data_IF_459362042888
#
_entry.id   IF_459362042888
#
_cell.length_a   1.000
_cell.length_b   1.000
_cell.length_c   1.000
_cell.angle_alpha   90.00
_cell.angle_beta   90.00
_cell.angle_gamma   90.00
#
_symmetry.space_group_name_H-M   'P 1'
#
loop_
_entity.id
_entity.type
_entity.pdbx_description
1 polymer ?
#
# COMPACT_ATOMS: atom_id res chain seq x y z
N UNK A 1 -23.25 -1.90 23.01
CA UNK A 1 -21.98 -1.91 22.52
C UNK A 1 -21.10 -2.32 23.52
N UNK A 2 -19.95 -3.43 22.81
CA UNK A 2 -19.11 -3.92 23.63
C UNK A 2 -18.17 -2.58 23.86
N UNK A 3 -16.66 -2.67 24.91
CA UNK A 3 -15.81 -2.10 25.24
C UNK A 3 -14.97 -1.60 23.65
N UNK A 4 -15.15 -2.88 23.50
CA UNK A 4 -14.02 -2.93 22.08
C UNK A 4 -14.73 -2.23 20.52
N UNK A 5 -16.45 -1.71 20.82
CA UNK A 5 -16.82 -1.32 19.53
C UNK A 5 -17.15 0.23 19.99
N UNK A 6 -17.01 0.73 21.17
CA UNK A 6 -16.53 1.86 21.87
C UNK A 6 -15.54 2.66 21.74
N UNK A 7 -14.19 1.79 21.62
CA UNK A 7 -13.21 2.17 21.66
C UNK A 7 -12.79 2.35 19.97
N UNK A 8 -13.37 1.57 19.10
CA UNK A 8 -13.08 1.73 17.28
C UNK A 8 -14.01 1.85 16.73
N UNK A 9 -15.27 2.51 17.66
CA UNK A 9 -16.17 3.54 16.94
C UNK A 9 -16.04 4.45 15.31
N UNK A 10 -14.92 5.13 16.17
CA UNK A 10 -15.12 6.22 14.75
C UNK A 10 -14.08 5.73 13.69
N UNK A 11 -13.56 4.73 14.07
CA UNK A 11 -12.54 3.45 12.60
C UNK A 11 -13.57 2.33 11.98
N UNK A 12 -14.65 2.32 13.08
CA UNK A 12 -15.89 1.56 12.29
C UNK A 12 -16.70 2.70 11.45
N UNK A 13 -16.97 3.79 12.11
CA UNK A 13 -17.66 4.61 10.59
C UNK A 13 -17.10 5.04 9.74
N UNK A 14 -15.48 4.90 10.05
CA UNK A 14 -14.84 5.70 8.69
C UNK A 14 -14.28 3.94 7.58
N UNK A 15 -14.23 2.75 8.48
CA UNK A 15 -13.62 1.84 7.23
C UNK A 15 -14.87 0.38 6.91
N UNK A 16 -16.01 0.95 8.21
CA UNK A 16 -16.85 -0.11 8.36
C UNK A 16 -16.66 -1.52 9.03
N UNK A 17 -17.91 -1.92 9.23
CA UNK A 17 -17.41 -3.00 10.41
C UNK A 17 -16.69 -4.55 9.35
N UNK A 18 -16.90 -4.72 8.41
CA UNK A 18 -16.45 -5.44 7.58
C UNK A 18 -14.39 -5.64 7.76
N UNK A 19 -14.00 -4.58 7.79
CA UNK A 19 -13.11 -4.11 7.61
C UNK A 19 -12.45 -4.06 8.76
N UNK A 20 -13.06 -3.72 9.65
CA UNK A 20 -12.78 -3.72 11.19
C UNK A 20 -11.96 -5.15 11.46
N UNK A 21 -13.15 -6.03 11.28
CA UNK A 21 -13.39 -7.43 11.61
C UNK A 21 -12.15 -8.34 10.67
N UNK A 22 -11.60 -7.62 9.72
CA UNK A 22 -10.61 -8.32 8.76
C UNK A 22 -9.27 -7.37 9.47
N UNK A 23 -8.94 -6.27 9.97
CA UNK A 23 -8.02 -5.48 10.69
C UNK A 23 -7.95 -6.64 12.25
N UNK A 24 -8.79 -7.25 12.93
CA UNK A 24 -8.56 -7.82 14.27
C UNK A 24 -8.38 -8.97 13.78
N UNK A 25 -8.22 -9.49 12.49
CA UNK A 25 -7.29 -10.82 12.39
C UNK A 25 -6.33 -10.51 12.16
N UNK A 26 -5.96 -10.10 11.71
CA UNK A 26 -4.57 -9.26 11.34
C UNK A 26 -3.13 -9.53 12.15
N UNK A 27 -2.50 -10.86 11.46
CA UNK A 27 -0.50 -10.96 12.29
C UNK A 27 0.12 -10.36 11.40
N UNK A 28 1.06 -9.56 12.16
CA UNK A 28 2.10 -8.74 11.78
C UNK A 28 3.68 -8.85 12.27
N UNK A 29 4.44 -8.80 11.34
CA UNK A 29 5.76 -9.02 11.64
C UNK A 29 6.38 -7.82 11.29
N UNK A 30 7.31 -7.15 12.43
CA UNK A 30 7.54 -5.90 11.86
C UNK A 30 9.55 -6.19 12.19
N UNK A 31 10.20 -6.19 11.32
CA UNK A 31 11.49 -6.16 11.45
C UNK A 31 12.11 -4.82 11.15
N UNK A 32 13.17 -3.85 12.73
CA UNK A 32 13.65 -2.80 12.76
C UNK A 32 13.13 -2.28 13.65
N UNK A 33 13.38 -1.88 14.73
CA UNK A 33 12.39 -0.75 15.57
C UNK A 33 13.16 0.73 15.90
N UNK A 34 13.71 1.08 15.07
CA UNK A 34 14.60 2.69 15.17
C UNK A 34 13.25 3.44 14.75
N UNK A 35 13.39 4.56 14.33
CA UNK A 35 12.25 5.79 15.11
C UNK A 35 11.13 5.26 13.41
N UNK A 36 11.39 5.00 12.36
CA UNK A 36 10.33 4.10 11.22
C UNK A 36 9.53 3.23 11.64
N UNK A 37 10.66 2.22 12.49
CA UNK A 37 9.96 0.71 12.95
C UNK A 37 8.78 1.22 13.77
N UNK A 38 9.51 2.38 14.96
CA UNK A 38 8.86 2.45 16.15
C UNK A 38 7.12 3.12 15.70
N UNK A 39 6.98 4.23 14.70
CA UNK A 39 6.32 4.62 14.13
C UNK A 39 5.08 3.85 13.60
N UNK A 40 5.39 2.97 12.52
CA UNK A 40 4.96 2.24 12.25
C UNK A 40 4.16 1.36 13.19
N UNK A 41 4.61 0.63 14.09
CA UNK A 41 4.56 -0.05 15.27
C UNK A 41 3.16 0.80 16.06
N UNK A 42 3.73 1.70 16.11
CA UNK A 42 2.71 2.73 16.87
C UNK A 42 1.16 2.66 16.35
N UNK A 43 1.11 3.18 15.04
CA UNK A 43 0.38 3.46 13.91
C UNK A 43 -0.66 2.36 14.02
N UNK A 44 -0.07 1.29 13.57
CA UNK A 44 -0.71 -0.32 13.51
C UNK A 44 -1.42 -0.90 14.94
N UNK A 45 -0.76 -0.66 16.04
CA UNK A 45 -0.94 -1.37 17.29
C UNK A 45 -2.24 -0.43 17.55
N UNK A 46 -2.08 0.70 17.30
CA UNK A 46 -3.76 1.67 17.66
C UNK A 46 -4.64 1.72 16.60
N UNK A 47 -4.47 0.46 15.37
CA UNK A 47 -5.22 0.23 14.89
C UNK A 47 -6.43 -0.90 14.96
N UNK A 48 -5.65 -1.63 15.62
CA UNK A 48 -6.69 -2.66 16.35
C UNK A 48 -6.15 -3.95 15.73
N UNK A 49 -5.24 -4.78 15.18
CA UNK A 49 -4.26 -6.09 14.64
C UNK A 49 -4.80 -7.01 15.49
N UNK A 50 -5.21 -8.27 15.18
CA UNK A 50 -4.67 -9.52 16.39
C UNK A 50 -3.53 -9.34 16.69
N UNK A 51 -1.85 -8.83 16.66
CA UNK A 51 -0.50 -9.49 16.50
C UNK A 51 0.31 -8.67 16.44
N UNK A 52 0.67 -7.79 16.58
CA UNK A 52 2.08 -7.34 16.20
C UNK A 52 3.26 -7.74 16.94
N UNK A 53 4.00 -8.14 16.31
CA UNK A 53 5.60 -8.97 16.76
C UNK A 53 6.78 -8.27 16.06
N UNK A 54 7.78 -7.24 17.02
CA UNK A 54 8.33 -6.54 16.52
C UNK A 54 9.72 -7.67 16.55
N UNK A 55 11.00 -6.92 16.07
CA UNK A 55 12.28 -7.83 16.02
C UNK A 55 12.98 -6.79 15.75
N UNK A 56 14.05 -6.87 16.84
CA UNK A 56 15.83 -5.34 16.18
C UNK A 56 15.86 -6.30 17.79
N UNK A 57 17.65 -6.92 17.43
CA UNK A 57 18.78 -7.33 18.61
C UNK A 57 19.28 -6.29 18.80
N UNK A 58 19.44 -5.08 18.03
CA UNK A 58 20.62 -4.05 18.31
C UNK A 58 20.77 -3.21 19.82
N UNK A 59 21.80 -3.15 19.55
CA UNK A 59 21.60 -1.94 21.24
C UNK A 59 21.31 -0.95 20.38
N UNK A 60 20.46 -0.04 21.74
CA UNK A 60 19.88 1.41 21.80
C UNK A 60 21.19 2.45 21.52
N UNK A 61 21.32 3.29 21.09
CA UNK A 61 22.14 4.19 20.81
C UNK A 61 21.69 5.29 21.17
N UNK A 62 22.73 6.54 21.37
CA UNK A 62 22.39 8.31 21.35
C UNK A 62 21.22 8.78 20.50
N UNK A 63 21.90 8.16 19.04
CA UNK A 63 20.75 8.35 17.95
C UNK A 63 19.70 8.04 17.77
N UNK A 64 19.54 6.84 18.68
CA UNK A 64 17.64 6.06 18.72
C UNK A 64 16.67 7.51 19.23
N UNK A 65 17.53 7.81 20.35
CA UNK A 65 16.48 8.91 21.09
C UNK A 65 16.32 10.17 20.44
N UNK A 66 17.43 10.01 18.92
CA UNK A 66 16.13 11.16 18.33
C UNK A 66 15.18 10.86 17.72
N UNK A 67 14.71 9.87 17.26
CA UNK A 67 13.79 9.41 16.92
C UNK A 67 12.38 8.41 17.35
N UNK A 68 13.36 7.67 18.12
CA UNK A 68 12.12 6.87 18.76
C UNK A 68 11.91 7.18 20.32
N UNK A 69 10.86 7.86 20.06
CA UNK A 69 10.39 8.60 21.24
C UNK A 69 9.84 8.08 22.35
N UNK A 70 9.76 6.76 22.44
CA UNK A 70 9.47 5.72 23.95
C UNK A 70 10.95 5.03 24.70
N UNK A 71 12.15 5.86 24.11
CA UNK A 71 13.77 5.53 24.77
C UNK A 71 14.26 7.13 25.49
N UNK A 72 14.64 6.32 26.25
CA UNK A 72 14.96 7.45 27.89
C UNK A 72 17.17 7.17 27.29
N UNK A 73 17.74 8.01 28.08
CA UNK A 73 18.95 7.81 28.10
C UNK A 73 19.75 6.31 28.65
N UNK A 74 18.46 6.14 30.12
CA UNK A 74 19.13 5.29 30.66
C UNK A 74 18.62 3.49 29.79
N UNK A 75 18.24 3.57 28.51
CA UNK A 75 17.69 2.48 28.08
C UNK A 75 19.37 2.14 27.15
N UNK A 76 20.16 3.03 27.03
CA UNK A 76 21.39 3.51 25.53
C UNK A 76 21.93 1.57 25.96
N UNK A 77 22.29 1.02 25.49
CA UNK A 77 22.89 0.18 25.76
C UNK A 77 21.98 -1.23 25.71
N UNK A 78 20.70 -1.31 25.90
CA UNK A 78 19.64 -2.16 26.21
C UNK A 78 19.27 -2.91 24.51
N UNK A 79 18.91 -4.12 24.59
CA UNK A 79 18.20 -4.34 22.95
C UNK A 79 17.12 -4.01 22.68
N UNK A 80 16.78 -3.09 21.79
CA UNK A 80 16.31 -2.29 21.20
C UNK A 80 14.43 -2.28 21.51
N UNK A 81 14.60 -3.80 20.83
CA UNK A 81 13.03 -4.69 20.61
C UNK A 81 12.44 -4.39 22.13
N UNK A 82 12.91 -5.35 23.08
CA UNK A 82 13.24 -5.45 24.26
C UNK A 82 12.66 -4.20 25.15
N UNK A 83 13.16 -3.62 24.90
CA UNK A 83 12.60 -1.95 25.63
C UNK A 83 11.88 -1.67 24.92
N UNK A 84 11.89 -1.68 23.57
CA UNK A 84 10.15 -0.59 23.10
C UNK A 84 8.70 -1.82 23.71
N UNK A 85 8.83 -2.71 23.32
CA UNK A 85 7.97 -4.01 23.26
C UNK A 85 7.17 -3.02 24.82
N UNK A 86 7.55 -2.84 25.85
CA UNK A 86 6.95 -2.59 27.02
C UNK A 86 6.23 -1.26 26.98
N UNK A 87 6.69 -0.42 26.32
CA UNK A 87 5.59 0.92 25.78
C UNK A 87 4.49 0.84 24.79
N UNK A 88 4.97 -0.22 23.81
CA UNK A 88 4.28 -0.58 22.78
C UNK A 88 3.26 -0.82 23.46
N UNK A 89 2.75 -2.06 24.41
CA UNK A 89 1.88 -2.66 25.20
C UNK A 89 0.86 -1.71 25.91
N UNK A 90 1.70 -0.75 26.41
CA UNK A 90 0.68 0.33 27.05
C UNK A 90 -0.85 0.66 26.16
N UNK A 91 -0.15 0.62 24.47
CA UNK A 91 -0.42 1.67 23.87
C UNK A 91 -2.77 0.93 23.35
N UNK A 92 -2.12 -0.35 23.41
CA UNK A 92 -3.87 -1.15 23.12
C UNK A 92 -3.34 -2.28 23.52
N UNK A 93 -4.68 -2.70 24.87
CA UNK A 93 -4.79 -3.76 25.59
C UNK A 93 -5.24 -4.94 24.93
N UNK A 94 -6.14 -4.56 23.59
CA UNK A 94 -6.78 -5.85 22.96
C UNK A 94 -5.61 -6.34 22.14
N UNK A 95 -4.73 -5.63 21.81
CA UNK A 95 -3.68 -6.38 20.84
C UNK A 95 -2.52 -7.07 21.62
N UNK A 96 -2.47 -7.92 21.09
CA UNK A 96 -0.84 -8.95 21.58
C UNK A 96 0.39 -8.89 20.63
N UNK A 97 1.13 -7.99 21.63
CA UNK A 97 2.38 -7.48 20.79
C UNK A 97 3.35 -8.27 22.14
N UNK A 98 4.66 -8.55 21.08
CA UNK A 98 5.36 -9.20 21.77
C UNK A 98 6.81 -9.42 20.58
N UNK A 99 7.76 -9.82 21.27
CA UNK A 99 9.10 -10.00 20.23
C UNK A 99 10.01 -10.60 20.04
N UNK A 100 10.12 -11.04 18.71
CA UNK A 100 10.99 -12.55 18.27
C UNK A 100 12.47 -12.81 19.04
N UNK A 101 12.06 -14.02 19.79
CA UNK A 101 14.08 -14.16 20.17
C UNK A 101 14.87 -14.26 19.27
N UNK A 102 14.97 -15.15 18.16
CA UNK A 102 15.75 -15.29 16.91
C UNK A 102 15.62 -14.73 15.96
N UNK A 103 16.57 -14.50 15.03
CA UNK A 103 16.69 -13.34 13.31
C UNK A 103 15.93 -14.92 12.43
N UNK A 104 15.16 -15.43 12.88
CA UNK A 104 14.90 -16.60 11.36
C UNK A 104 14.02 -16.05 11.15
N UNK A 105 13.23 -15.22 10.45
CA UNK A 105 12.58 -14.43 9.96
C UNK A 105 11.52 -15.45 8.73
N UNK A 106 12.10 -16.43 8.15
CA UNK A 106 12.00 -17.34 7.62
C UNK A 106 11.25 -18.70 7.70
N UNK A 107 11.72 -18.90 9.14
CA UNK A 107 10.65 -19.70 9.28
C UNK A 107 9.21 -19.51 9.99
N UNK A 108 9.52 -18.33 10.88
CA UNK A 108 8.47 -17.34 11.43
C UNK A 108 7.41 -17.04 10.06
N UNK A 109 7.11 -16.57 9.44
CA UNK A 109 6.43 -16.06 7.86
C UNK A 109 5.12 -16.88 8.19
N UNK A 110 5.18 -17.98 8.25
CA UNK A 110 3.40 -19.18 8.21
C UNK A 110 2.73 -18.85 9.26
N UNK A 111 3.44 -17.38 10.25
CA UNK A 111 2.61 -17.15 11.42
C UNK A 111 1.82 -15.89 10.96
N UNK A 112 2.46 -14.91 10.29
CA UNK A 112 1.76 -14.00 9.79
C UNK A 112 1.44 -13.49 8.90
N UNK A 113 0.85 -12.60 8.57
CA UNK A 113 -0.06 -12.24 7.19
C UNK A 113 0.75 -11.33 6.46
N UNK A 114 1.42 -10.65 6.91
CA UNK A 114 2.22 -9.52 6.76
C UNK A 114 3.55 -9.30 7.42
N UNK A 115 4.61 -8.86 6.76
CA UNK A 115 5.89 -8.61 6.58
C UNK A 115 6.07 -7.20 6.56
N UNK A 116 6.94 -6.37 7.40
CA UNK A 116 6.98 -5.34 7.72
C UNK A 116 8.92 -5.16 7.58
N UNK A 117 9.65 -4.85 7.19
CA UNK A 117 11.12 -4.35 7.28
C UNK A 117 11.70 -2.99 7.06
N UNK A 118 11.72 -2.24 7.88
CA UNK A 118 12.33 -0.69 8.27
C UNK A 118 13.62 -0.56 8.56
N UNK A 119 14.97 -1.77 8.27
CA UNK A 119 15.78 -1.41 8.59
C UNK A 119 16.64 -2.02 7.89
N UNK A 120 18.10 -1.70 7.20
CA UNK A 120 18.11 -1.74 6.22
C UNK A 120 19.15 -3.29 6.52
N UNK A 121 18.94 -4.54 5.57
CA UNK A 121 20.04 -5.84 5.77
C UNK A 121 20.67 -5.89 4.45
N UNK A 122 21.03 -7.01 4.32
CA UNK A 122 21.63 -7.81 2.92
C UNK A 122 20.17 -8.44 2.09
N UNK A 123 20.24 -7.50 0.74
CA UNK A 123 19.80 -7.00 -0.32
C UNK A 123 18.87 -8.16 -0.90
N UNK A 124 20.44 -9.43 -0.90
CA UNK A 124 19.44 -10.76 -1.35
C UNK A 124 19.00 -11.78 0.11
N UNK A 125 18.84 -11.25 1.33
CA UNK A 125 18.08 -11.64 2.08
C UNK A 125 16.56 -10.83 2.02
N UNK A 126 16.37 -9.89 1.78
CA UNK A 126 14.96 -9.02 1.46
C UNK A 126 14.12 -9.50 0.48
N UNK A 127 15.26 -9.93 -0.89
CA UNK A 127 14.32 -10.64 -2.06
C UNK A 127 14.08 -11.75 -1.97
N UNK A 128 14.78 -12.64 -1.05
CA UNK A 128 14.13 -14.50 -0.66
C UNK A 128 12.74 -13.89 0.22
N UNK A 129 13.06 -13.44 0.98
CA UNK A 129 12.09 -12.66 1.76
C UNK A 129 10.96 -12.48 1.29
N UNK A 130 10.68 -11.36 0.15
CA UNK A 130 9.60 -10.87 -0.46
C UNK A 130 9.08 -12.21 -1.44
N UNK A 131 10.04 -12.90 -1.87
CA UNK A 131 9.61 -14.08 -2.76
C UNK A 131 9.04 -14.58 -2.02
N UNK A 132 9.57 -15.06 -1.17
CA UNK A 132 8.99 -16.39 0.30
C UNK A 132 7.12 -15.88 0.40
N UNK A 133 7.02 -14.17 0.92
CA UNK A 133 5.91 -13.90 0.95
C UNK A 133 5.18 -13.87 -0.15
N UNK A 134 5.86 -13.26 -1.22
CA UNK A 134 4.82 -13.51 -3.26
C UNK A 134 4.24 -15.08 -3.26
N UNK A 135 5.30 -15.89 -2.40
CA UNK A 135 4.84 -17.12 -3.28
C UNK A 135 3.49 -17.72 -2.01
N UNK A 136 3.53 -17.51 -0.98
CA UNK A 136 2.90 -17.73 0.26
C UNK A 136 1.43 -17.06 0.30
N UNK A 137 1.78 -15.78 -0.62
CA UNK A 137 0.13 -14.54 -0.45
C UNK A 137 0.26 -14.30 0.63
N UNK A 138 1.25 -13.92 1.33
CA UNK A 138 1.59 -12.92 2.36
C UNK A 138 1.99 -11.66 2.03
N UNK A 139 1.51 -10.34 2.87
CA UNK A 139 1.86 -8.92 2.49
C UNK A 139 3.92 -8.60 2.79
N UNK A 140 4.13 -7.96 1.93
CA UNK A 140 5.28 -7.66 1.86
C UNK A 140 5.40 -5.77 1.68
N UNK A 141 6.09 -5.49 3.07
CA UNK A 141 6.66 -3.72 2.94
C UNK A 141 8.21 -3.96 2.81
N UNK A 142 8.76 -3.35 2.45
CA UNK A 142 10.13 -3.00 2.45
C UNK A 142 10.20 -1.62 2.71
N UNK A 143 10.80 -0.69 4.03
CA UNK A 143 10.73 0.79 3.63
C UNK A 143 11.87 1.02 4.60
N UNK A 144 12.55 2.42 3.59
CA UNK A 144 13.88 2.85 4.82
C UNK A 144 13.52 4.68 4.90
N UNK A 145 14.01 5.28 5.90
CA UNK A 145 14.37 6.68 5.95
C UNK A 145 15.66 6.48 6.28
N UNK A 146 15.80 8.03 5.46
CA UNK A 146 17.53 7.94 5.32
C UNK A 146 17.37 9.67 5.33
N UNK A 147 18.38 10.69 6.10
CA UNK A 147 17.46 11.62 6.03
C UNK A 147 16.14 12.48 6.10
N UNK A 148 16.24 13.55 4.73
CA UNK A 148 14.60 13.95 4.38
C UNK A 148 14.30 12.60 3.66
N UNK A 149 14.89 11.59 3.07
CA UNK A 149 14.22 10.85 1.79
C UNK A 149 13.31 9.47 2.30
N UNK A 150 12.77 9.26 1.96
CA UNK A 150 11.71 8.08 2.71
C UNK A 150 11.61 7.14 0.98
N UNK A 151 11.66 5.80 1.14
CA UNK A 151 11.77 4.90 0.71
C UNK A 151 10.93 4.00 1.06
N UNK A 152 10.05 3.16 0.44
CA UNK A 152 8.82 1.92 0.59
C UNK A 152 8.70 1.66 -0.65
N UNK A 153 8.62 0.24 -0.49
CA UNK A 153 8.35 -0.84 -1.40
C UNK A 153 7.50 -1.62 -1.15
N UNK A 154 6.33 -2.11 -1.61
CA UNK A 154 5.19 -2.84 -1.15
C UNK A 154 4.79 -3.89 -1.88
N UNK A 155 4.89 -5.14 -1.87
CA UNK A 155 4.09 -6.31 -2.70
C UNK A 155 3.01 -6.86 -2.04
N UNK A 156 2.05 -7.20 -2.26
CA UNK A 156 0.44 -7.46 -1.67
C UNK A 156 0.40 -8.99 -2.38
N UNK A 157 1.24 -9.56 -3.44
CA UNK A 157 0.84 -10.29 -4.45
C UNK A 157 -0.32 -10.07 -5.23
N UNK A 158 -1.26 -10.70 -5.47
CA UNK A 158 -2.56 -10.51 -6.71
C UNK A 158 -3.42 -10.19 -5.57
N UNK A 159 -3.63 -8.66 -5.27
CA UNK A 159 -4.57 -8.11 -4.70
C UNK A 159 -5.83 -7.70 -5.16
N UNK A 160 -6.88 -8.06 -4.50
CA UNK A 160 -8.48 -7.40 -5.01
C UNK A 160 -8.69 -6.84 -4.21
N UNK A 161 -8.78 -5.53 -4.99
CA UNK A 161 -9.64 -4.25 -3.96
C UNK A 161 -11.46 -4.69 -4.34
N UNK A 162 -12.09 -4.63 -3.53
CA UNK A 162 -13.64 -4.42 -3.32
C UNK A 162 -13.79 -3.28 -4.28
N UNK A 163 -14.16 -2.37 -4.64
CA UNK A 163 -15.06 -1.35 -4.83
C UNK A 163 -16.10 -0.97 -4.28
N UNK A 164 -16.18 -1.27 -3.26
CA UNK A 164 -17.26 -1.40 -2.50
C UNK A 164 -17.06 0.03 -1.81
N UNK A 165 -17.45 0.95 -2.51
CA UNK A 165 -17.80 2.34 -2.21
C UNK A 165 -18.72 2.38 -1.13
N UNK A 166 -18.61 2.77 0.34
CA UNK A 166 -19.11 2.68 1.50
C UNK A 166 -20.53 2.95 1.10
N UNK A 167 -20.78 3.31 -0.47
CA UNK A 167 -22.66 3.56 -0.92
C UNK A 167 -22.82 2.32 -1.20
N UNK A 168 -24.23 2.34 -1.01
CA UNK A 168 -24.98 0.96 -1.50
C UNK A 168 -25.29 1.23 -2.94
N UNK A 169 -25.01 -0.19 -3.30
CA UNK A 169 -25.39 -0.26 -5.23
C UNK A 169 -26.11 0.51 -5.76
N UNK A 170 -25.61 1.86 -6.13
CA UNK A 170 -26.66 2.64 -6.93
C UNK A 170 -28.06 2.26 -7.64
N UNK A 171 -28.82 2.60 -7.68
CA UNK A 171 -29.95 1.65 -8.04
C UNK A 171 -31.00 3.08 -8.39
N UNK A 172 -31.61 2.58 -9.65
CA UNK A 172 -32.36 4.35 -10.37
C UNK A 172 -33.53 3.38 -11.04
N UNK A 173 -34.42 4.36 -10.58
CA UNK A 173 -36.08 3.35 -11.62
C UNK A 173 -35.80 4.04 -13.10
N UNK A 174 -36.24 2.95 -14.05
CA UNK A 174 -36.64 3.19 -15.74
C UNK A 174 -37.72 3.94 -15.72
N UNK A 175 -37.43 5.29 -16.63
CA UNK A 175 -38.50 5.78 -16.88
C UNK A 175 -39.48 5.36 -18.12
N UNK A 176 -38.66 5.39 -19.17
CA UNK A 176 -38.69 4.73 -20.25
C UNK A 176 -37.21 4.24 -21.10
N UNK A 177 -37.78 3.49 -22.25
CA UNK A 177 -36.54 2.88 -23.05
C UNK A 177 -36.96 3.13 -24.43
N UNK A 178 -35.91 3.68 -25.11
CA UNK A 178 -36.11 4.16 -26.59
C UNK A 178 -35.03 2.76 -27.37
N UNK A 179 -35.59 2.40 -28.07
CA UNK A 179 -35.08 1.53 -29.11
C UNK A 179 -33.90 2.10 -29.99
N UNK A 180 -33.06 1.39 -30.62
CA UNK A 180 -31.88 1.55 -31.36
C UNK A 180 -30.58 0.89 -31.78
N UNK A 181 -30.11 1.60 -32.24
CA UNK A 181 -28.80 0.69 -32.89
C UNK A 181 -27.68 0.81 -31.82
N UNK A 182 -28.62 1.62 -30.77
CA UNK A 182 -27.49 1.95 -29.11
C UNK A 182 -28.91 2.43 -28.14
N UNK A 183 -29.13 1.89 -27.59
CA UNK A 183 -30.42 1.66 -26.41
C UNK A 183 -30.30 2.49 -26.21
N UNK A 184 -31.17 3.41 -25.79
CA UNK A 184 -31.39 4.68 -24.45
C UNK A 184 -32.26 4.37 -23.36
N UNK A 185 -31.77 4.46 -22.31
CA UNK A 185 -32.39 4.72 -21.10
C UNK A 185 -32.86 5.73 -20.17
N UNK A 186 -33.73 6.00 -20.04
CA UNK A 186 -34.19 7.48 -19.39
C UNK A 186 -34.44 6.79 -17.95
N UNK A 187 -33.94 7.85 -17.05
CA UNK A 187 -34.11 7.40 -15.43
C UNK A 187 -35.07 8.57 -14.84
N UNK A 188 -36.07 7.83 -14.27
CA UNK A 188 -36.22 8.83 -12.86
C UNK A 188 -35.92 9.45 -12.34
N UNK A 189 -36.02 10.73 -12.26
CA UNK A 189 -35.38 11.72 -11.25
C UNK A 189 -36.01 12.54 -10.24
N UNK A 190 -37.38 11.90 -9.96
CA UNK A 190 -38.07 12.40 -9.25
C UNK A 190 -37.85 12.64 -7.69
N UNK A 191 -36.95 11.60 -7.40
CA UNK A 191 -36.34 11.01 -5.71
C UNK A 191 -34.40 10.90 -5.79
N UNK A 192 -34.31 10.76 -6.98
CA UNK A 192 -32.48 10.97 -6.62
C UNK A 192 -31.91 11.58 -7.76
N UNK A 193 -30.90 11.94 -7.90
CA UNK A 193 -30.14 12.75 -8.82
C UNK A 193 -29.31 11.68 -9.39
N UNK A 194 -29.39 11.38 -10.47
CA UNK A 194 -28.40 10.35 -11.55
C UNK A 194 -26.73 10.52 -11.66
N UNK A 195 -26.53 9.47 -11.06
CA UNK A 195 -24.95 9.88 -10.66
C UNK A 195 -23.82 8.69 -11.08
N UNK A 196 -24.30 8.11 -11.92
CA UNK A 196 -23.23 7.31 -13.33
C UNK A 196 -22.75 7.36 -13.99
N UNK A 197 -21.61 7.49 -14.66
CA UNK A 197 -20.65 7.99 -15.10
C UNK A 197 -20.65 7.35 -16.29
N UNK A 198 -19.69 8.03 -17.55
CA UNK A 198 -19.57 6.99 -18.90
C UNK A 198 -18.50 6.22 -18.20
N UNK A 199 -18.88 5.15 -18.98
CA UNK A 199 -17.51 4.00 -18.57
C UNK A 199 -18.00 2.88 -17.73
N UNK A 200 -19.02 3.10 -16.62
CA UNK A 200 -19.59 2.21 -15.25
C UNK A 200 -20.55 1.32 -16.43
N UNK A 201 -20.71 0.37 -15.41
CA UNK A 201 -21.29 -0.84 -16.03
C UNK A 201 -22.76 -1.03 -14.79
N UNK A 202 -23.95 -1.31 -15.76
CA UNK A 202 -25.28 -1.83 -15.21
C UNK A 202 -25.61 -2.86 -15.75
N UNK A 203 -26.83 -3.34 -14.65
CA UNK A 203 -27.14 -4.66 -14.70
C UNK A 203 -29.04 -4.12 -14.81
N UNK A 204 -29.40 -4.63 -16.10
CA UNK A 204 -31.03 -3.69 -15.65
C UNK A 204 -31.78 -5.09 -15.25
N UNK A 205 -32.82 -5.15 -14.67
CA UNK A 205 -33.80 -5.97 -14.23
C UNK A 205 -35.54 -4.73 -13.82
N UNK A 206 -36.33 -6.43 -13.64
CA UNK A 206 -37.34 -6.00 -13.26
C UNK A 206 -38.25 -5.17 -14.50
N UNK A 207 -38.05 -5.08 -15.33
CA UNK A 207 -38.59 -4.57 -17.18
C UNK A 207 -39.64 -5.03 -17.45
N UNK A 208 -40.84 -4.90 -17.68
CA UNK A 208 -41.98 -5.03 -18.61
C UNK A 208 -41.86 -4.72 -20.03
N UNK A 209 -41.96 -5.64 -20.97
CA UNK A 209 -41.44 -5.32 -22.53
C UNK A 209 -39.99 -5.87 -22.37
N UNK A 210 -39.16 -5.63 -23.62
CA UNK A 210 -38.09 -6.23 -24.14
C UNK A 210 -37.31 -7.09 -23.06
N UNK A 211 -38.58 -7.80 -22.98
CA UNK A 211 -37.27 -9.49 -22.00
C UNK A 211 -36.11 -9.26 -22.11
N UNK A 212 -35.53 -9.03 -23.28
CA UNK A 212 -34.61 -9.31 -23.88
C UNK A 212 -33.00 -8.83 -23.27
N UNK A 213 -33.60 -7.41 -22.38
CA UNK A 213 -32.31 -7.12 -21.64
C UNK A 213 -32.46 -7.04 -20.51
N UNK A 214 -33.60 -8.45 -19.79
CA UNK A 214 -33.05 -8.94 -18.66
C UNK A 214 -32.27 -9.96 -18.75
N UNK A 215 -31.23 -10.74 -19.14
CA UNK A 215 -30.58 -11.46 -19.78
C UNK A 215 -29.32 -11.89 -18.10
N UNK A 216 -29.51 -10.68 -17.43
CA UNK A 216 -28.21 -10.23 -16.43
C UNK A 216 -26.81 -10.21 -16.83
N UNK A 217 -26.99 -9.51 -18.34
CA UNK A 217 -25.54 -9.33 -18.44
C UNK A 217 -25.46 -8.17 -17.78
N UNK A 218 -24.11 -7.55 -17.83
CA UNK A 218 -23.41 -5.99 -17.81
C UNK A 218 -23.45 -5.72 -18.66
N UNK A 219 -23.14 -4.43 -19.21
CA UNK A 219 -24.06 -3.43 -20.06
C UNK A 219 -23.37 -2.44 -19.77
N UNK A 220 -22.06 -1.23 -20.73
CA UNK A 220 -21.60 -0.19 -20.32
C UNK A 220 -22.37 1.02 -20.98
N UNK A 221 -22.42 1.45 -19.99
CA UNK A 221 -22.88 3.26 -20.16
C UNK A 221 -21.82 3.51 -21.28
N UNK A 222 -22.69 4.59 -22.15
CA UNK A 222 -22.11 5.54 -22.89
C UNK A 222 -23.14 6.69 -23.14
N UNK A 223 -22.30 7.62 -23.90
CA UNK A 223 -23.33 8.79 -23.81
C UNK A 223 -23.85 9.23 -22.81
N UNK A 224 -23.07 9.51 -21.63
CA UNK A 224 -24.17 9.72 -20.06
C UNK A 224 -25.18 11.41 -20.18
N UNK A 225 -25.76 11.04 -19.60
CA UNK A 225 -26.69 12.84 -19.59
C UNK A 225 -27.06 12.55 -17.75
N UNK A 226 -28.02 13.98 -17.38
CA UNK A 226 -28.52 14.10 -16.67
C UNK A 226 -29.58 13.21 -15.95
N UNK A 227 -29.91 12.88 -16.95
CA UNK A 227 -31.66 12.11 -16.87
C UNK A 227 -31.63 10.93 -18.02
N UNK A 228 -30.61 10.71 -18.54
CA UNK A 228 -30.81 9.46 -19.24
C UNK A 228 -29.30 9.12 -19.89
N UNK A 229 -28.80 7.51 -20.08
CA UNK A 229 -27.30 7.30 -21.12
C UNK A 229 -27.84 5.95 -21.85
N UNK A 230 -27.39 5.92 -22.89
CA UNK A 230 -27.23 4.46 -23.84
C UNK A 230 -25.95 3.49 -23.18
N UNK A 231 -26.78 2.56 -23.71
CA UNK A 231 -25.76 1.23 -23.32
C UNK A 231 -25.32 0.73 -25.23
N UNK A 232 -24.26 -0.30 -24.98
CA UNK A 232 -24.10 -0.85 -26.56
C UNK A 232 -24.73 -1.89 -27.08
N UNK A 233 -26.14 -1.94 -27.53
CA UNK A 233 -26.97 -3.04 -27.25
C UNK A 233 -27.84 -2.52 -28.56
N UNK A 234 -28.05 -3.34 -29.62
CA UNK A 234 -29.35 -2.81 -30.42
C UNK A 234 -30.41 -3.88 -29.69
N UNK A 235 -31.23 -3.24 -29.57
CA UNK A 235 -32.65 -3.52 -29.20
C UNK A 235 -33.89 -2.97 -30.35
N UNK A 236 -33.15 -2.95 -31.76
CA UNK A 236 -34.32 -2.91 -32.91
C UNK A 236 -34.84 -3.45 -32.91
N UNK A 237 -34.84 -4.75 -32.92
CA UNK A 237 -36.04 -6.01 -33.00
C UNK A 237 -36.46 -6.72 -31.68
N UNK A 238 -36.32 -5.83 -30.53
CA UNK A 238 -36.60 -6.34 -29.13
C UNK A 238 -38.27 -5.76 -29.17
N UNK A 239 -38.52 -6.35 -28.25
CA UNK A 239 -40.39 -5.92 -27.41
C UNK A 239 -40.33 -4.60 -27.47
N UNK A 240 -41.55 -3.76 -27.30
CA UNK A 240 -41.52 -2.98 -27.27
C UNK A 240 -41.37 -2.78 -25.74
N UNK A 241 -40.63 -1.43 -25.18
CA UNK A 241 -40.80 -1.43 -23.19
C UNK A 241 -42.56 -0.46 -23.13
N UNK A 242 -42.67 -1.37 -21.99
CA UNK A 242 -44.35 -1.31 -21.53
C UNK A 242 -43.97 -0.04 -20.21
N UNK A 243 -43.28 -0.79 -19.35
CA UNK A 243 -43.19 -0.39 -18.10
C UNK A 243 -41.86 -0.52 -17.31
N UNK A 244 -42.19 0.10 -16.29
CA UNK A 244 -40.88 -0.56 -14.79
C UNK A 244 -39.59 -0.89 -15.22
N UNK A 245 -38.90 -1.27 -14.11
CA UNK A 245 -37.44 -1.57 -14.64
C UNK A 245 -36.49 -0.42 -13.41
N UNK A 246 -35.64 -1.45 -13.25
CA UNK A 246 -34.75 -1.03 -12.73
C UNK A 246 -33.16 -0.89 -12.88
N UNK A 247 -32.55 0.01 -13.19
CA UNK A 247 -30.71 0.33 -13.67
C UNK A 247 -30.26 0.15 -12.02
N UNK A 248 -29.19 -0.88 -12.03
CA UNK A 248 -28.52 -1.33 -10.69
C UNK A 248 -27.04 -1.29 -11.15
N UNK A 249 -26.28 -0.78 -10.53
CA UNK A 249 -24.75 -0.19 -10.98
C UNK A 249 -24.06 -1.92 -10.61
N UNK A 250 -23.25 -2.11 -11.62
CA UNK A 250 -22.12 -3.23 -10.91
C UNK A 250 -20.74 -2.87 -10.77
N UNK A 251 -20.53 -3.15 -9.40
CA UNK A 251 -18.93 -2.49 -9.04
C UNK A 251 -18.72 -3.88 -9.61
N UNK A 252 -17.31 -3.97 -9.91
CA UNK A 252 -16.37 -4.18 -10.62
C UNK A 252 -14.96 -4.25 -9.51
N UNK A 253 -14.81 -5.48 -9.17
CA UNK A 253 -13.38 -5.33 -7.95
C UNK A 253 -12.33 -5.13 -9.60
N UNK A 254 -11.39 -4.31 -8.61
CA UNK A 254 -10.08 -4.01 -9.07
C UNK A 254 -9.09 -4.60 -8.90
N UNK A 255 -8.42 -5.80 -9.87
CA UNK A 255 -7.36 -6.16 -9.30
C UNK A 255 -6.08 -5.99 -9.55
N UNK A 256 -4.90 -5.84 -8.56
CA UNK A 256 -3.79 -5.23 -8.74
C UNK A 256 -2.75 -6.88 -7.91
N UNK A 257 -2.13 -6.37 -9.56
CA UNK A 257 -0.88 -7.45 -9.22
C UNK A 257 0.32 -6.76 -8.91
N UNK A 258 0.53 -7.06 -7.95
CA UNK A 258 2.28 -6.88 -7.37
C UNK A 258 2.98 -7.73 -8.41
N UNK A 259 4.49 -7.02 -8.05
CA UNK A 259 5.50 -6.97 -8.75
C UNK A 259 6.78 -7.70 -7.59
N UNK A 260 7.14 -8.71 -7.66
CA UNK A 260 8.58 -9.28 -6.68
C UNK A 260 9.84 -7.82 -6.62
N UNK A 261 10.27 -7.53 -5.84
CA UNK A 261 10.92 -6.59 -5.39
C UNK A 261 12.42 -6.79 -6.60
N UNK A 262 12.67 -8.24 -6.68
CA UNK A 262 14.13 -8.33 -7.71
C UNK A 262 13.92 -7.77 -9.15
N UNK A 263 12.29 -7.74 -9.58
CA UNK A 263 12.42 -7.21 -10.85
C UNK A 263 11.89 -5.68 -10.81
N UNK A 264 11.35 -5.15 -9.47
CA UNK A 264 11.11 -3.66 -9.26
C UNK A 264 12.42 -2.66 -9.35
N UNK A 265 13.60 -3.47 -8.75
CA UNK A 265 14.59 -2.93 -8.39
C UNK A 265 15.54 -2.75 -9.78
N UNK A 266 15.64 -3.43 -10.80
CA UNK A 266 16.07 -3.70 -12.04
C UNK A 266 14.78 -2.56 -13.00
N UNK A 267 13.86 -2.53 -12.98
CA UNK A 267 12.71 -2.08 -13.76
C UNK A 267 11.83 -0.88 -13.17
N UNK A 268 12.60 0.13 -12.77
CA UNK A 268 11.47 1.24 -11.82
C UNK A 268 10.54 1.15 -13.14
N UNK A 269 9.50 0.96 -12.79
CA UNK A 269 8.18 1.05 -13.70
C UNK A 269 7.57 2.66 -13.56
N UNK A 270 7.53 3.52 -14.99
CA UNK A 270 6.79 4.28 -14.92
C UNK A 270 5.20 4.26 -14.08
N UNK A 271 4.71 5.10 -13.21
CA UNK A 271 2.99 5.62 -13.00
C UNK A 271 2.60 5.97 -13.78
N UNK A 272 1.36 5.07 -14.21
CA UNK A 272 0.41 6.18 -15.39
C UNK A 272 0.06 7.40 -15.02
N UNK A 273 0.10 7.54 -13.71
CA UNK A 273 -0.52 9.01 -13.37
C UNK A 273 1.04 9.98 -12.86
N UNK A 274 2.01 9.18 -12.72
CA UNK A 274 3.26 9.83 -11.93
C UNK A 274 4.59 9.38 -13.01
N UNK A 275 5.36 10.73 -13.47
CA UNK A 275 6.39 10.11 -14.62
C UNK A 275 7.64 10.37 -13.46
N UNK A 276 8.20 9.69 -12.78
CA UNK A 276 9.39 9.49 -12.14
C UNK A 276 10.46 10.93 -12.62
N UNK A 277 10.54 11.61 -11.93
CA UNK A 277 11.51 13.03 -12.49
C UNK A 277 13.19 12.16 -12.39
N UNK A 278 13.95 13.33 -12.33
CA UNK A 278 15.46 12.85 -12.48
C UNK A 278 15.55 12.55 -11.26
N UNK A 279 15.14 13.63 -9.95
CA UNK A 279 15.26 13.39 -8.47
C UNK A 279 15.09 11.76 -8.37
N UNK A 280 13.66 11.30 -8.25
CA UNK A 280 13.41 10.21 -7.88
C UNK A 280 14.31 9.34 -8.49
N UNK A 281 14.79 9.34 -9.33
CA UNK A 281 15.56 8.06 -10.60
C UNK A 281 16.70 7.95 -9.45
N UNK A 282 17.72 9.25 -9.66
CA UNK A 282 18.82 9.52 -8.63
C UNK A 282 18.60 9.24 -7.28
N UNK A 283 17.14 9.00 -6.35
CA UNK A 283 17.30 8.68 -5.31
C UNK A 283 17.15 7.20 -5.36
N UNK A 284 16.04 6.39 -6.24
CA UNK A 284 16.92 4.78 -6.43
C UNK A 284 17.89 4.42 -6.75
N UNK A 285 18.75 5.28 -8.05
CA UNK A 285 20.03 4.70 -7.98
C UNK A 285 21.16 4.82 -6.46
N UNK A 286 20.62 5.96 -5.90
CA UNK A 286 21.23 5.98 -4.62
C UNK A 286 20.79 4.57 -3.62
N UNK A 287 19.33 4.48 -3.44
CA UNK A 287 18.85 3.25 -2.44
C UNK A 287 19.92 2.14 -3.36
N UNK A 288 20.12 1.59 -4.77
CA UNK A 288 20.76 0.45 -5.12
C UNK A 288 22.02 0.61 -4.43
N UNK A 289 22.74 1.74 -4.61
CA UNK A 289 24.14 1.66 -4.11
C UNK A 289 24.87 1.47 -2.82
N UNK A 290 23.49 2.00 -1.85
CA UNK A 290 24.07 2.13 -0.30
C UNK A 290 23.68 0.39 0.08
N UNK A 291 22.42 -0.23 -0.54
CA UNK A 291 22.15 -1.67 -0.66
C UNK A 291 23.53 -2.99 -0.89
N UNK A 292 24.02 -2.45 -2.13
CA UNK A 292 25.33 -2.60 -2.67
C UNK A 292 26.55 -2.13 -1.72
N UNK A 293 27.05 -1.17 -0.67
CA UNK A 293 28.32 -0.45 -0.40
C UNK A 293 27.78 -1.54 0.92
N UNK A 294 26.44 -1.84 1.43
CA UNK A 294 26.10 -2.36 2.73
C UNK A 294 26.31 -3.94 2.62
N UNK A 295 26.18 -4.59 1.60
CA UNK A 295 26.41 -5.77 1.09
C UNK A 295 28.08 -6.46 0.84
N UNK A 296 28.80 -5.06 0.33
CA UNK A 296 30.40 -5.44 0.71
C UNK A 296 30.97 -5.10 1.56
N UNK A 297 30.53 -4.00 2.95
CA UNK A 297 31.13 -3.70 3.78
C UNK A 297 30.59 -3.57 5.09
N UNK A 298 29.57 -4.53 5.20
CA UNK A 298 28.08 -4.90 6.13
C UNK A 298 27.81 -3.56 7.32
N UNK A 299 28.46 -2.48 6.32
CA UNK A 299 27.87 -1.12 7.42
C UNK A 299 26.95 -0.24 6.28
N UNK A 300 26.63 0.40 6.78
CA UNK A 300 26.38 1.67 5.86
C UNK A 300 27.39 2.41 5.56
N UNK A 301 27.57 3.71 4.88
CA UNK A 301 28.78 4.59 4.67
C UNK A 301 28.81 5.74 6.10
N UNK A 302 30.02 6.05 6.27
CA UNK A 302 30.16 6.75 7.38
C UNK A 302 30.73 8.00 6.49
N UNK A 303 30.78 9.63 6.89
CA UNK A 303 30.83 11.04 6.21
C UNK A 303 32.05 11.19 6.13
N UNK A 304 32.46 9.82 6.15
CA UNK A 304 34.63 9.98 5.58
C UNK A 304 34.23 10.39 3.96
N UNK A 305 35.42 11.03 3.71
CA UNK A 305 35.68 10.99 2.25
C UNK A 305 35.84 9.53 1.66
N UNK A 306 36.36 8.94 2.32
CA UNK A 306 36.95 7.09 2.00
C UNK A 306 35.34 6.43 1.59
N UNK A 307 34.78 6.53 2.24
CA UNK A 307 33.13 5.46 2.23
C UNK A 307 32.34 6.63 1.26
N UNK A 308 32.33 7.82 1.46
CA UNK A 308 31.99 8.54 -0.09
C UNK A 308 32.21 8.68 -1.13
N UNK A 309 33.92 8.31 -1.82
CA UNK A 309 34.34 8.16 -2.81
C UNK A 309 34.01 6.74 -3.32
N UNK A 310 33.78 5.60 -2.30
CA UNK A 310 33.70 3.90 -2.75
C UNK A 310 32.46 3.95 -2.85
N UNK A 311 31.31 4.84 -2.00
CA UNK A 311 29.95 4.32 -2.60
C UNK A 311 29.46 5.91 -3.82
N UNK A 312 30.23 6.55 -4.22
CA UNK A 312 30.18 7.10 -5.81
C UNK A 312 30.63 6.25 -6.71
N UNK A 313 31.64 5.67 -6.76
CA UNK A 313 32.30 4.51 -7.74
C UNK A 313 31.19 3.20 -7.69
N UNK A 314 30.68 2.96 -6.54
CA UNK A 314 29.64 1.98 -6.84
C UNK A 314 28.50 2.55 -7.87
N UNK A 315 27.96 3.77 -7.35
CA UNK A 315 26.96 4.72 -8.16
C UNK A 315 27.49 4.60 -9.61
N UNK A 316 28.27 5.37 -9.92
CA UNK A 316 28.87 5.46 -11.30
C UNK A 316 28.89 4.06 -11.74
N UNK A 317 29.03 2.72 -11.29
CA UNK A 317 29.58 1.84 -11.99
C UNK A 317 27.30 1.29 -12.37
N UNK A 318 26.54 1.44 -11.19
CA UNK A 318 25.06 0.92 -11.38
C UNK A 318 24.67 1.94 -12.53
N UNK A 319 24.71 3.21 -12.48
CA UNK A 319 24.60 4.58 -13.53
C UNK A 319 25.31 3.52 -15.05
N UNK A 320 26.41 3.40 -15.26
CA UNK A 320 26.78 3.05 -16.72
C UNK A 320 26.27 1.80 -16.77
N UNK A 321 26.00 0.40 -16.41
CA UNK A 321 25.59 -0.92 -16.46
C UNK A 321 24.12 -0.20 -16.89
N UNK A 322 23.04 0.41 -15.99
CA UNK A 322 21.78 0.86 -17.05
C UNK A 322 21.65 1.46 -17.71
N UNK A 323 22.48 2.54 -18.50
CA UNK A 323 22.58 3.75 -19.13
C UNK A 323 21.72 3.65 -21.02
N UNK A 324 21.87 1.79 -21.05
CA UNK A 324 21.14 1.63 -21.80
C UNK A 324 19.76 1.20 -21.52
N UNK A 325 18.99 1.01 -20.76
CA UNK A 325 18.05 0.44 -19.36
C UNK A 325 17.61 1.79 -19.43
N UNK A 326 17.14 1.57 -18.09
CA UNK A 326 15.96 2.70 -17.28
C UNK A 326 16.84 4.36 -16.89
N UNK A 327 18.37 3.90 -17.05
CA UNK A 327 19.37 5.09 -16.72
C UNK A 327 19.10 6.12 -18.01
N UNK A 328 18.61 6.13 -19.20
CA UNK A 328 19.47 6.34 -20.37
C UNK A 328 18.86 7.50 -20.26
N UNK A 329 17.61 8.15 -19.48
CA UNK A 329 17.45 9.45 -19.79
C UNK A 329 17.29 10.31 -18.49
N UNK A 330 18.51 9.43 -16.98
CA UNK A 330 19.03 10.10 -16.41
C UNK A 330 20.07 10.94 -16.14
N UNK A 331 19.78 12.11 -15.86
CA UNK A 331 20.96 12.62 -15.33
C UNK A 331 21.60 12.79 -14.01
N UNK A 332 22.82 12.06 -14.02
CA UNK A 332 23.45 11.55 -12.88
C UNK A 332 23.10 12.98 -11.41
N UNK A 333 23.19 13.32 -10.82
CA UNK A 333 23.43 14.22 -9.62
C UNK A 333 24.32 14.08 -8.59
N UNK A 334 25.41 13.76 -8.54
CA UNK A 334 26.40 13.26 -7.59
C UNK A 334 26.52 14.46 -6.08
N UNK A 335 26.06 15.52 -6.61
CA UNK A 335 25.78 16.38 -5.34
C UNK A 335 24.84 16.08 -4.45
N UNK A 336 23.39 15.54 -5.05
CA UNK A 336 22.37 14.92 -4.55
C UNK A 336 22.60 13.41 -3.97
N UNK A 337 23.10 12.76 -4.70
CA UNK A 337 23.62 11.51 -4.10
C UNK A 337 24.41 11.45 -3.15
N UNK A 338 25.42 12.37 -2.82
CA UNK A 338 26.66 12.68 -1.64
C UNK A 338 25.97 12.96 -0.71
N UNK A 339 24.66 14.06 -1.08
CA UNK A 339 23.41 14.39 0.44
C UNK A 339 23.49 13.18 0.72
N UNK A 340 22.41 12.49 0.43
CA UNK A 340 21.88 11.06 0.25
C UNK A 340 22.99 10.23 1.42
N UNK A 341 24.06 10.21 0.70
CA UNK A 341 24.81 9.09 1.70
C UNK A 341 25.04 9.68 3.07
N UNK A 342 25.52 10.74 2.85
CA UNK A 342 26.03 11.82 4.35
C UNK A 342 25.02 11.40 5.02
N UNK A 343 23.85 11.44 5.02
CA UNK A 343 22.20 10.90 5.93
C UNK A 343 21.86 9.61 5.65
N UNK A 344 22.85 8.84 5.38
CA UNK A 344 22.29 7.19 4.96
C UNK A 344 21.56 6.39 6.24
N UNK A 345 23.07 6.87 7.84
CA UNK A 345 22.06 6.61 9.14
C UNK A 345 21.16 7.45 9.72
N UNK A 346 20.52 8.50 8.98
CA UNK A 346 20.40 9.36 10.12
C UNK A 346 18.25 9.08 10.09
N UNK A 347 17.64 8.35 11.03
CA UNK A 347 16.05 9.02 10.74
C UNK A 347 15.64 10.23 11.80
N UNK A 348 14.65 11.12 10.71
CA UNK A 348 14.58 12.12 11.20
C UNK A 348 12.73 12.00 11.67
N UNK A 349 12.60 12.76 12.97
CA UNK A 349 11.57 12.54 13.74
C UNK A 349 10.28 12.37 12.65
N UNK A 350 10.34 13.58 12.02
CA UNK A 350 8.96 14.40 10.97
C UNK A 350 8.96 13.36 10.04
N UNK A 351 10.34 12.60 9.68
CA UNK A 351 10.33 12.04 8.02
C UNK A 351 9.80 10.41 8.61
N UNK A 352 10.18 10.24 9.55
CA UNK A 352 9.28 8.71 10.31
C UNK A 352 8.32 8.33 10.55
N UNK A 353 7.73 9.99 11.23
CA UNK A 353 6.17 10.19 11.53
C UNK A 353 5.54 9.71 9.86
N UNK A 354 5.88 10.40 9.08
CA UNK A 354 5.15 10.45 7.76
C UNK A 354 5.52 8.99 7.17
N UNK A 355 6.27 8.69 7.02
CA UNK A 355 6.88 7.30 6.41
C UNK A 355 6.09 6.31 6.91
N UNK A 356 5.87 6.45 8.55
CA UNK A 356 4.73 5.09 9.08
C UNK A 356 3.32 5.38 8.85
N UNK A 357 3.07 6.83 8.76
CA UNK A 357 2.19 7.63 8.60
C UNK A 357 1.58 6.74 7.06
N UNK A 358 2.29 6.64 6.53
CA UNK A 358 2.09 5.95 4.68
C UNK A 358 1.91 4.80 4.65
N UNK A 359 3.14 3.95 5.08
CA UNK A 359 3.08 2.36 5.42
C UNK A 359 2.29 1.84 6.31
N UNK A 360 1.16 2.70 7.25
CA UNK A 360 -0.14 2.42 7.54
C UNK A 360 -0.91 2.29 6.77
N UNK A 361 -1.11 2.98 6.23
CA UNK A 361 -2.48 3.19 4.87
C UNK A 361 -2.12 2.44 4.12
N UNK A 362 -1.29 2.07 3.85
CA UNK A 362 -0.51 0.68 2.61
C UNK A 362 -1.04 -0.70 3.85
N UNK A 363 -0.97 -0.91 4.73
CA UNK A 363 -1.16 -2.05 5.46
C UNK A 363 -3.30 -1.49 5.67
N UNK A 364 -3.86 -0.89 5.47
CA UNK A 364 -4.94 -0.72 5.70
C UNK A 364 -5.39 -1.64 4.84
N UNK A 365 -4.98 -0.60 3.19
CA UNK A 365 -5.28 -0.62 1.57
C UNK A 365 -4.96 -2.65 1.22
N UNK A 366 -4.22 -3.07 2.41
CA UNK A 366 -3.54 -4.53 1.93
C UNK A 366 -4.88 -5.48 2.70
N UNK A 367 -6.32 -4.88 3.60
CA UNK A 367 -7.32 -5.71 4.28
C UNK A 367 -8.36 -5.71 3.18
N UNK A 368 -8.36 -4.46 1.89
CA UNK A 368 -9.34 -4.20 1.03
C UNK A 368 -9.68 -3.45 1.28
N UNK A 369 -9.50 -2.34 2.10
CA UNK A 369 -10.13 -1.05 2.07
C UNK A 369 -9.27 0.19 1.01
N UNK A 370 -9.95 0.78 0.58
CA UNK A 370 -10.41 1.98 -0.35
C UNK A 370 -9.62 2.97 0.82
#
# INVERSE_FOLDING_TARGET
MSDTEELYSRQIAAYGTNSMNKISKLKILIYGIRGLGIEISKNIILAGPQKVTIFDNNKITIEDLGSNFFLEEKDIGSRRDKTSIKKLLELNNYVKCDYLKDDNLEMHLKEYDLLIISEIMDIDRIMKLNKACHLNKKGFIYCLVFGLSFYCFVDFGKHIINNINNNEQRRYYIKNIKKGKKTMIFIDNEFENFELNEGEYVILKDIKGMSQLLDGKKRRIINCKKDKFEIEEDSTNYEDFIQGGIVEEVIENIIIEYKELEEMINLPEKCEYINPTNKELNLHLAFLSLHKFYKENKKLPDSTNNDLNKILNITKYIYKKNKKGWCKNINLDEEYIKDIYKYSKCEISPICGYGGGVVSQEIIKYIGLQ
#
